data_IF_066571971431
#
_entry.id   IF_066571971431
#
_cell.length_a   1.000
_cell.length_b   1.000
_cell.length_c   1.000
_cell.angle_alpha   90.00
_cell.angle_beta   90.00
_cell.angle_gamma   90.00
#
_symmetry.space_group_name_H-M   'P 1'
#
loop_
_entity.id
_entity.type
_entity.pdbx_description
1 polymer ?
#
# COMPACT_ATOMS: atom_id res chain seq x y z
N UNK A 1 -2.70 -2.51 -9.05
CA UNK A 1 -2.66 -1.63 -8.50
C UNK A 1 -1.96 -0.77 -7.67
N UNK A 2 -1.65 0.82 -7.58
CA UNK A 2 -0.61 1.33 -6.88
C UNK A 2 -0.96 2.75 -6.41
N UNK A 3 -0.21 3.02 -4.78
CA UNK A 3 -0.10 5.17 -5.25
C UNK A 3 1.19 4.92 -4.47
N UNK A 4 1.12 6.49 -4.50
CA UNK A 4 2.81 7.23 -4.32
C UNK A 4 2.41 7.96 -3.45
N UNK A 5 3.10 8.14 -2.21
CA UNK A 5 3.30 8.94 -0.66
C UNK A 5 4.36 9.78 -1.25
N UNK A 6 4.33 11.06 -2.05
CA UNK A 6 5.85 12.13 -2.02
C UNK A 6 6.16 12.60 -0.91
N UNK A 7 5.20 12.94 0.41
CA UNK A 7 5.54 13.51 1.72
C UNK A 7 6.57 12.21 2.14
N UNK A 8 6.06 11.23 2.30
CA UNK A 8 6.96 10.13 3.11
C UNK A 8 7.69 9.17 2.11
N UNK A 9 7.75 9.96 0.71
CA UNK A 9 8.59 8.94 -0.40
C UNK A 9 8.21 7.29 -0.40
N UNK A 10 7.04 6.95 0.08
CA UNK A 10 6.30 5.81 -0.08
C UNK A 10 6.00 5.33 -1.27
N UNK A 11 5.68 4.25 -1.94
CA UNK A 11 4.74 3.89 -2.45
C UNK A 11 4.15 2.29 -2.12
N UNK A 12 3.14 2.14 -2.41
CA UNK A 12 2.20 1.28 -1.62
C UNK A 12 1.74 0.45 -3.23
N UNK A 13 1.68 -0.93 -2.65
CA UNK A 13 1.03 -1.47 -4.25
C UNK A 13 0.17 -3.14 -3.50
N UNK A 14 -1.21 -2.74 -4.25
CA UNK A 14 -2.21 -4.04 -3.69
C UNK A 14 -1.35 -5.57 -4.67
N UNK A 15 -1.39 -6.44 -4.12
CA UNK A 15 -1.66 -7.70 -4.56
C UNK A 15 -2.80 -8.63 -5.16
N UNK A 16 -2.65 -9.61 -6.23
CA UNK A 16 -3.93 -10.19 -6.32
C UNK A 16 -4.55 -11.49 -5.08
N UNK A 17 -3.68 -11.53 -4.10
CA UNK A 17 -3.88 -12.45 -3.47
C UNK A 17 -4.04 -11.46 -1.90
N UNK A 18 -4.52 -10.30 -1.69
CA UNK A 18 -4.84 -9.54 -0.99
C UNK A 18 -3.82 -8.80 0.10
N UNK A 19 -2.45 -9.36 -0.13
CA UNK A 19 -1.57 -8.51 -0.13
C UNK A 19 -1.04 -7.19 -0.07
N UNK A 20 -0.62 -6.95 0.62
CA UNK A 20 -0.29 -5.22 0.24
C UNK A 20 1.26 -4.83 0.55
N UNK A 21 1.90 -4.42 -0.17
CA UNK A 21 3.17 -4.21 -0.14
C UNK A 21 3.26 -2.75 -0.32
N UNK A 22 4.45 -2.24 1.09
CA UNK A 22 4.47 -0.77 1.58
C UNK A 22 6.26 -0.88 0.77
N UNK A 23 6.64 0.34 0.51
CA UNK A 23 8.08 0.34 -0.21
C UNK A 23 8.75 2.10 0.18
N UNK A 24 9.22 1.81 1.60
CA UNK A 24 9.80 2.92 1.46
C UNK A 24 11.63 3.42 1.48
N UNK A 25 11.14 4.36 -0.17
CA UNK A 25 12.37 4.70 -0.87
C UNK A 25 13.58 4.77 -0.32
N UNK A 26 13.49 5.94 0.50
CA UNK A 26 14.76 6.67 1.98
C UNK A 26 15.65 5.12 2.37
N UNK A 27 14.84 3.94 2.90
CA UNK A 27 15.61 3.31 3.32
C UNK A 27 15.90 1.85 2.90
N UNK A 28 15.42 1.73 1.54
CA UNK A 28 15.30 0.69 0.80
C UNK A 28 14.50 -0.70 1.29
N UNK A 29 13.87 -0.20 2.37
CA UNK A 29 13.01 -1.29 3.11
C UNK A 29 11.53 -1.57 2.53
N UNK A 30 11.08 -2.94 1.98
CA UNK A 30 9.73 -3.24 1.84
C UNK A 30 8.97 -3.93 3.28
N UNK A 31 7.97 -3.95 3.01
CA UNK A 31 7.43 -3.92 3.87
C UNK A 31 5.93 -4.87 3.53
N UNK A 32 5.91 -6.24 3.79
CA UNK A 32 4.80 -6.69 3.21
C UNK A 32 3.59 -6.98 3.80
N UNK A 33 2.58 -7.04 3.56
CA UNK A 33 1.06 -6.89 4.78
C UNK A 33 -0.26 -7.30 4.54
N UNK A 34 -0.05 -8.57 4.89
CA UNK A 34 -1.31 -9.60 4.81
C UNK A 34 -2.74 -9.02 4.98
N UNK A 35 -3.39 -7.32 3.87
CA UNK A 35 -4.59 -6.75 4.40
C UNK A 35 -6.19 -7.44 4.38
N UNK A 36 -6.05 -8.23 3.38
CA UNK A 36 -7.45 -8.73 2.85
C UNK A 36 -7.36 -10.16 2.41
N UNK A 37 -8.16 -11.18 2.36
CA UNK A 37 -8.32 -12.36 1.42
C UNK A 37 -8.38 -12.51 -0.01
N UNK A 38 -9.01 -11.25 0.06
CA UNK A 38 -9.02 -10.88 -2.01
C UNK A 38 -8.42 -10.31 -2.11
N UNK A 39 -8.65 -10.07 -3.95
CA UNK A 39 -7.59 -9.45 -4.41
C UNK A 39 -7.77 -7.39 -4.07
N UNK A 40 -6.57 -7.26 -3.75
CA UNK A 40 -7.16 -5.33 -3.20
C UNK A 40 -7.01 -4.55 -4.63
N UNK A 41 -8.26 -4.13 -4.71
CA UNK A 41 -8.85 -3.34 -5.69
C UNK A 41 -8.50 -2.03 -5.66
N UNK A 42 -8.59 -1.23 -4.41
CA UNK A 42 -8.17 0.25 -4.30
C UNK A 42 -7.16 0.24 -3.02
N UNK A 43 -6.36 1.55 -3.18
CA UNK A 43 -4.99 2.17 -2.00
C UNK A 43 -5.35 3.60 -2.36
N UNK A 44 -4.94 4.08 -1.27
CA UNK A 44 -4.57 5.52 -1.35
C UNK A 44 -4.23 5.88 0.32
N UNK A 45 -2.77 6.50 -0.21
CA UNK A 45 -1.82 7.17 0.78
C UNK A 45 -2.98 8.69 1.51
N UNK A 46 -3.21 8.71 3.00
CA UNK A 46 -3.57 10.11 3.51
C UNK A 46 -2.58 10.92 2.53
N UNK A 47 -2.87 12.43 2.94
CA UNK A 47 -2.00 13.07 2.84
C UNK A 47 -1.06 13.56 3.59
N UNK A 48 -1.14 13.08 4.66
CA UNK A 48 -0.30 13.51 5.66
C UNK A 48 1.08 11.93 5.70
N UNK A 49 0.87 11.55 5.29
CA UNK A 49 1.39 9.99 4.54
C UNK A 49 1.27 8.92 5.95
N UNK A 50 0.48 9.49 6.56
CA UNK A 50 0.97 8.53 7.66
C UNK A 50 0.14 6.85 7.66
N UNK A 51 -1.65 7.49 6.98
CA UNK A 51 -2.29 6.62 6.48
C UNK A 51 -2.42 5.91 5.37
N UNK A 52 -2.29 4.34 5.06
CA UNK A 52 -2.62 3.93 3.98
C UNK A 52 -4.38 3.26 4.21
N UNK A 53 -5.16 4.03 3.24
CA UNK A 53 -6.35 3.37 3.00
C UNK A 53 -6.17 2.01 1.97
N UNK A 54 -7.04 0.84 2.46
CA UNK A 54 -6.34 -0.31 1.28
C UNK A 54 -8.59 -1.00 1.12
N UNK A 55 -8.63 -1.17 -0.18
CA UNK A 55 -9.94 -2.12 -0.40
C UNK A 55 -9.63 -3.30 -1.26
N UNK A 56 -10.82 -4.04 -0.80
CA UNK A 56 -10.79 -5.63 -1.88
C UNK A 56 -12.75 -6.05 -1.55
N UNK A 57 -12.65 -6.22 -2.57
CA UNK A 57 -14.04 -7.58 -2.48
C UNK A 57 -15.04 -8.52 -1.51
N UNK A 58 -13.57 -8.66 -0.82
CA UNK A 58 -13.80 -9.54 0.26
C UNK A 58 -15.11 -8.94 1.60
#
# INVERSE_FOLDING_TARGET
MVAYCPNSRRIAFGGKTGVVVIHELRAGKAQTIQAHSRPVTAVAFSEDGKHLATYSAD
#
